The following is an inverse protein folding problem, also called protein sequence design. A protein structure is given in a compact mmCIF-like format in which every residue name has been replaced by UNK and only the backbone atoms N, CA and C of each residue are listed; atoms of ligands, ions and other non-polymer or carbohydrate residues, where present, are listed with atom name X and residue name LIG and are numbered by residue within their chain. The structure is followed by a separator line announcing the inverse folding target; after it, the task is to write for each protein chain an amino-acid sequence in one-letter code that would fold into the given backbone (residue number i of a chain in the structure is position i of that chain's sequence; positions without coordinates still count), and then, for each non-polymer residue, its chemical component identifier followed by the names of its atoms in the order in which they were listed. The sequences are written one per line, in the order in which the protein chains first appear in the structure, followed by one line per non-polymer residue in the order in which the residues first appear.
data_IF_450794179283
#
_entry.id   IF_450794179283
#
_cell.length_a   1.000
_cell.length_b   1.000
_cell.length_c   1.000
_cell.angle_alpha   90.00
_cell.angle_beta   90.00
_cell.angle_gamma   90.00
#
_symmetry.space_group_name_H-M   'P 1'
#
loop_
_entity.id
_entity.type
_entity.pdbx_description
1 polymer ?
#
# COMPACT_ATOMS: atom_id res chain seq x y z
N UNK A 1 -35.39 -23.09 10.71
CA UNK A 1 -33.88 -23.40 10.69
C UNK A 1 -33.72 -22.56 9.49
N UNK A 2 -32.89 -21.46 9.08
CA UNK A 2 -33.28 -20.88 7.73
C UNK A 2 -32.11 -21.50 6.71
N UNK A 3 -32.46 -22.13 6.07
CA UNK A 3 -31.90 -22.92 4.69
C UNK A 3 -30.61 -21.49 4.25
N UNK A 4 -29.18 -22.41 4.57
CA UNK A 4 -28.05 -21.08 4.13
C UNK A 4 -27.98 -21.54 2.73
N UNK A 5 -27.96 -20.49 1.60
CA UNK A 5 -28.08 -20.26 0.69
C UNK A 5 -26.53 -20.41 0.10
N UNK A 6 -26.24 -21.86 0.11
CA UNK A 6 -24.78 -22.10 -0.46
C UNK A 6 -24.78 -21.38 -2.08
N UNK A 7 -23.78 -20.55 -1.95
CA UNK A 7 -23.58 -19.88 -3.23
C UNK A 7 -23.55 -20.87 -4.30
N UNK A 8 -24.48 -20.43 -5.96
CA UNK A 8 -24.18 -21.63 -6.99
C UNK A 8 -23.63 -21.25 -7.79
N UNK A 9 -22.38 -21.94 -8.78
CA UNK A 9 -21.63 -21.67 -9.53
C UNK A 9 -20.11 -21.16 -9.63
N UNK A 10 -19.49 -21.21 -10.14
CA UNK A 10 -17.95 -20.45 -9.79
C UNK A 10 -17.58 -19.32 -9.16
N UNK A 11 -18.40 -18.18 -10.16
CA UNK A 11 -18.39 -16.98 -10.12
C UNK A 11 -18.90 -16.63 -8.78
N UNK A 12 -20.47 -17.21 -8.29
CA UNK A 12 -20.88 -17.07 -6.94
C UNK A 12 -20.41 -17.26 -5.68
N UNK A 13 -19.16 -18.49 -5.62
CA UNK A 13 -18.53 -18.96 -4.90
C UNK A 13 -17.06 -17.76 -5.10
N UNK A 14 -16.63 -17.45 -5.64
CA UNK A 14 -15.29 -16.72 -5.92
C UNK A 14 -16.00 -14.94 -4.81
N UNK A 15 -17.41 -14.55 -5.69
CA UNK A 15 -17.65 -13.54 -4.99
C UNK A 15 -17.92 -13.64 -3.51
N UNK A 16 -18.64 -15.22 -3.24
CA UNK A 16 -18.81 -15.07 -1.85
C UNK A 16 -17.47 -15.19 -0.93
N UNK A 17 -16.47 -15.91 -0.71
CA UNK A 17 -15.64 -16.43 -0.77
C UNK A 17 -14.61 -15.03 -0.83
N UNK A 18 -14.52 -13.39 -1.53
CA UNK A 18 -14.28 -12.25 -1.50
C UNK A 18 -15.00 -11.79 -0.46
N UNK A 19 -16.42 -12.05 -0.33
CA UNK A 19 -17.42 -11.32 0.65
C UNK A 19 -17.02 -11.79 2.20
N UNK A 20 -16.99 -12.85 2.45
CA UNK A 20 -16.03 -14.08 3.56
C UNK A 20 -14.78 -14.46 3.75
N UNK A 21 -13.65 -13.51 2.67
CA UNK A 21 -12.62 -13.49 2.90
C UNK A 21 -12.32 -13.68 4.22
N UNK A 22 -11.09 -14.34 4.84
CA UNK A 22 -10.33 -14.30 6.24
C UNK A 22 -9.99 -13.04 6.86
N UNK A 23 -11.08 -12.42 7.93
CA UNK A 23 -10.52 -11.14 8.34
C UNK A 23 -9.43 -11.05 8.86
N UNK A 24 -7.83 -11.73 8.58
CA UNK A 24 -6.38 -11.57 8.27
C UNK A 24 -5.96 -10.87 7.29
N UNK A 25 -6.85 -11.14 6.05
CA UNK A 25 -6.21 -10.92 4.22
C UNK A 25 -6.42 -9.20 4.36
N UNK A 26 -7.70 -9.13 4.99
CA UNK A 26 -8.64 -7.64 4.82
C UNK A 26 -7.77 -6.68 5.44
N UNK A 27 -7.31 -7.51 6.92
CA UNK A 27 -6.76 -6.41 8.18
C UNK A 27 -5.31 -5.81 7.07
N UNK A 28 -4.49 -7.01 6.70
CA UNK A 28 -2.82 -6.82 5.90
C UNK A 28 -2.99 -6.02 4.69
N UNK A 29 -4.36 -6.12 3.60
CA UNK A 29 -4.74 -5.01 2.53
C UNK A 29 -4.65 -3.55 3.19
N UNK A 30 -5.71 -3.68 3.81
CA UNK A 30 -5.67 -2.16 4.98
C UNK A 30 -4.58 -1.07 5.57
N UNK A 31 -4.11 -2.33 6.15
CA UNK A 31 -2.34 -1.72 6.49
C UNK A 31 -1.56 -1.36 5.52
N UNK A 32 -1.57 -2.16 4.87
CA UNK A 32 -0.25 -1.60 3.36
C UNK A 32 -1.10 -0.52 2.62
N UNK A 33 -2.80 -0.41 2.33
CA UNK A 33 -2.76 0.36 1.81
C UNK A 33 -2.85 2.35 2.54
N UNK A 34 -3.48 2.09 3.68
CA UNK A 34 -2.69 3.42 4.53
C UNK A 34 -1.66 3.80 4.35
N UNK A 35 -0.24 2.98 4.72
CA UNK A 35 0.90 3.38 4.67
C UNK A 35 1.22 3.61 3.16
N UNK A 36 1.05 2.72 2.20
CA UNK A 36 1.03 3.37 0.58
C UNK A 36 0.39 4.76 0.37
N UNK A 37 -0.71 5.10 0.67
CA UNK A 37 -1.29 6.69 0.78
C UNK A 37 -0.55 7.39 1.03
N UNK A 38 -0.22 7.20 2.44
CA UNK A 38 0.63 8.38 3.44
C UNK A 38 2.16 8.60 2.78
N UNK A 39 2.77 7.46 2.25
CA UNK A 39 3.67 7.57 1.22
C UNK A 39 3.93 8.00 0.30
N UNK A 40 2.92 7.94 -0.48
CA UNK A 40 2.91 8.68 -1.90
C UNK A 40 2.37 10.06 -1.27
N UNK A 41 1.49 10.82 -0.47
CA UNK A 41 1.32 11.59 -0.34
C UNK A 41 2.59 12.59 0.03
N UNK A 42 3.33 11.90 0.91
CA UNK A 42 4.33 12.60 1.00
C UNK A 42 5.36 12.53 0.11
N UNK A 43 5.58 11.75 -1.26
CA UNK A 43 6.56 11.71 -2.16
C UNK A 43 6.16 12.46 -3.24
N UNK A 44 4.50 12.76 -3.64
CA UNK A 44 4.13 13.52 -4.42
C UNK A 44 4.07 14.85 -4.28
N UNK A 45 4.63 15.56 -2.47
CA UNK A 45 4.53 16.61 -2.32
C UNK A 45 5.98 17.15 -2.77
N UNK A 46 7.08 15.89 -2.32
CA UNK A 46 8.40 15.92 -2.92
C UNK A 46 8.30 16.37 -4.71
N UNK A 47 7.77 15.06 -5.40
CA UNK A 47 7.88 15.92 -6.79
C UNK A 47 7.12 17.41 -7.08
N UNK A 48 6.45 17.50 -6.82
CA UNK A 48 5.78 18.42 -7.40
C UNK A 48 6.65 19.58 -6.62
N UNK A 49 7.32 20.07 -6.09
CA UNK A 49 8.09 20.94 -5.48
C UNK A 49 9.23 20.72 -6.00
N UNK A 50 10.20 19.53 -6.47
CA UNK A 50 10.77 19.68 -6.80
C UNK A 50 10.59 20.15 -8.89
N UNK A 51 9.39 19.90 -9.53
CA UNK A 51 8.91 20.69 -10.54
C UNK A 51 8.94 21.65 -10.78
N UNK A 52 7.77 22.23 -9.73
CA UNK A 52 7.84 23.44 -9.60
C UNK A 52 9.20 24.35 -9.42
N UNK A 53 10.50 24.04 -9.00
CA UNK A 53 11.61 24.56 -8.95
C UNK A 53 12.22 24.63 -10.10
N UNK A 54 12.41 23.36 -10.87
CA UNK A 54 12.41 23.45 -12.36
C UNK A 54 12.12 24.21 -13.40
N UNK A 55 10.53 24.24 -12.86
CA UNK A 55 9.79 25.59 -13.92
C UNK A 55 9.82 27.18 -14.17
N UNK A 56 10.80 27.40 -12.33
CA UNK A 56 10.56 28.89 -12.15
C UNK A 56 12.08 29.15 -12.41
N UNK A 57 12.65 28.33 -12.86
CA UNK A 57 14.33 28.62 -13.37
C UNK A 57 15.17 28.74 -11.86
N UNK A 58 14.69 28.31 -10.89
CA UNK A 58 14.92 28.47 -9.78
C UNK A 58 16.11 27.13 -8.99
N UNK A 59 17.37 27.33 -8.05
CA UNK A 59 18.16 26.34 -8.05
C UNK A 59 17.79 25.23 -6.98
N UNK A 60 17.79 24.15 -7.25
CA UNK A 60 17.60 22.75 -6.82
C UNK A 60 18.08 23.26 -5.36
N UNK A 61 18.84 23.62 -4.62
CA UNK A 61 19.42 23.68 -3.73
C UNK A 61 18.05 24.29 -2.30
N UNK A 62 17.37 24.62 -3.06
CA UNK A 62 16.24 25.15 -1.58
C UNK A 62 15.46 23.90 -1.58
N UNK A 63 15.27 22.48 -2.64
CA UNK A 63 14.80 21.36 -2.38
C UNK A 63 15.21 20.01 -1.68
N UNK A 64 15.01 19.58 -0.90
CA UNK A 64 15.87 18.28 0.14
C UNK A 64 16.71 17.37 -0.85
N UNK A 65 18.15 18.05 -0.78
CA UNK A 65 19.28 17.00 -1.11
C UNK A 65 19.35 18.07 -2.68
N UNK A 66 19.19 19.46 -3.28
CA UNK A 66 19.99 19.81 -4.14
C UNK A 66 20.24 19.57 -5.30
N UNK A 67 19.55 18.20 -5.67
CA UNK A 67 19.43 17.55 -6.84
C UNK A 67 18.34 16.90 -7.38
N UNK A 68 18.00 16.47 -8.38
CA UNK A 68 17.08 15.51 -9.03
C UNK A 68 16.90 14.29 -8.61
N UNK A 69 16.46 13.87 -6.78
CA UNK A 69 16.79 12.72 -6.30
C UNK A 69 15.15 11.76 -6.37
N UNK A 70 14.50 11.94 -7.49
CA UNK A 70 12.94 11.59 -7.54
C UNK A 70 13.36 9.94 -7.43
N UNK A 71 14.03 9.64 -8.59
CA UNK A 71 14.28 7.74 -8.17
C UNK A 71 14.32 7.80 -7.29
N UNK A 72 15.18 7.99 -6.43
CA UNK A 72 16.03 7.72 -5.12
C UNK A 72 14.54 7.72 -4.22
N UNK A 73 13.72 8.57 -3.98
CA UNK A 73 12.87 9.55 -3.10
C UNK A 73 11.44 8.30 -3.46
N UNK A 74 11.39 7.58 -5.06
CA UNK A 74 10.56 7.02 -5.54
C UNK A 74 10.57 5.17 -4.45
N UNK A 75 12.38 4.76 -4.51
CA UNK A 75 12.51 3.80 -4.29
C UNK A 75 12.56 3.60 -2.44
N UNK A 76 12.68 4.65 -2.12
CA UNK A 76 12.73 5.02 -0.27
C UNK A 76 11.01 4.88 -0.33
N UNK A 77 9.72 4.98 -1.29
CA UNK A 77 8.63 5.00 -1.30
C UNK A 77 8.41 3.54 -0.78
N UNK A 78 8.73 3.01 -2.15
CA UNK A 78 8.69 1.55 -2.30
C UNK A 78 9.43 0.77 -1.15
N UNK A 79 9.94 1.15 -0.46
CA UNK A 79 11.29 0.50 0.29
C UNK A 79 9.99 0.43 1.83
N UNK A 80 10.24 2.22 1.99
CA UNK A 80 9.21 2.15 3.44
C UNK A 80 7.43 1.23 2.92
N UNK A 81 6.94 1.19 2.31
CA UNK A 81 5.46 0.55 1.70
C UNK A 81 5.96 -0.87 2.20
N UNK A 82 7.19 -1.30 1.72
CA UNK A 82 7.60 -2.83 2.19
C UNK A 82 7.97 -3.06 3.50
N UNK A 83 8.72 -2.33 4.10
CA UNK A 83 8.87 -2.42 5.64
C UNK A 83 8.00 -2.11 6.60
N UNK A 84 7.31 -0.95 6.18
CA UNK A 84 5.97 -0.50 7.33
C UNK A 84 4.55 -1.57 7.24
N UNK A 85 4.66 -1.90 5.68
CA UNK A 85 3.58 -2.78 5.09
C UNK A 85 3.39 -4.04 6.04
N UNK A 86 4.55 -4.57 5.96
CA UNK A 86 5.22 -6.09 6.04
C UNK A 86 5.22 -5.82 8.14
N UNK A 87 5.61 -4.89 8.72
CA UNK A 87 5.66 -4.68 10.18
C UNK A 87 3.98 -4.43 10.93
N UNK A 88 3.43 -3.75 10.01
CA UNK A 88 2.36 -3.07 10.52
C UNK A 88 0.97 -4.52 10.37
N UNK A 89 1.30 -5.15 9.23
CA UNK A 89 0.40 -6.29 9.07
C UNK A 89 1.08 -7.30 10.25
N UNK A 90 2.36 -7.75 10.38
CA UNK A 90 2.93 -8.64 11.47
C UNK A 90 2.54 -8.27 12.83
N UNK A 91 2.47 -6.59 13.42
CA UNK A 91 1.69 -6.06 14.79
C UNK A 91 -0.24 -6.14 14.72
N UNK A 92 -0.70 -6.16 13.96
CA UNK A 92 -2.25 -5.94 13.82
C UNK A 92 -2.85 -7.54 13.25
N UNK A 93 -2.77 -8.45 12.51
CA UNK A 93 -2.71 -9.32 11.64
C UNK A 93 -2.56 -10.74 12.76
N UNK A 94 -3.73 -11.14 13.68
CA UNK A 94 -3.42 -12.59 14.10
C UNK A 94 -3.19 -13.41 13.01
N UNK A 95 -2.88 -15.07 13.63
CA UNK A 95 -3.06 -15.91 12.80
C UNK A 95 -3.95 -16.76 13.83
N UNK A 96 -4.41 -17.49 13.47
CA UNK A 96 -5.85 -18.64 13.79
C UNK A 96 -4.51 -19.38 14.48
N UNK A 97 -4.33 -20.15 15.62
CA UNK A 97 -3.57 -21.17 15.97
C UNK A 97 -3.95 -22.76 14.84
N UNK A 98 -3.22 -22.96 15.16
CA UNK A 98 -2.82 -25.02 14.18
C UNK A 98 -3.81 -25.68 15.07
N UNK A 99 -4.00 -25.32 16.67
CA UNK A 99 -4.88 -26.19 17.37
C UNK A 99 -6.45 -25.95 17.45
N UNK A 100 -6.86 -24.36 16.35
CA UNK A 100 -7.82 -23.79 16.76
C UNK A 100 -8.02 -23.44 17.79
N UNK A 101 -7.57 -23.40 18.74
CA UNK A 101 -7.76 -22.63 20.24
C UNK A 101 -7.24 -21.39 20.25
N UNK A 102 -7.31 -20.28 19.41
CA UNK A 102 -6.85 -18.94 20.14
C UNK A 102 -6.15 -18.85 18.47
N UNK A 103 -5.48 -17.23 19.08
CA UNK A 103 -4.61 -16.56 17.93
C UNK A 103 -3.08 -16.28 18.20
N UNK A 104 -2.27 -16.21 17.10
CA UNK A 104 -0.97 -16.57 17.87
C UNK A 104 -0.29 -15.28 16.79
N UNK A 105 1.13 -14.92 17.27
CA UNK A 105 1.69 -14.13 16.06
C UNK A 105 2.87 -14.84 15.09
N UNK A 106 2.45 -15.12 14.19
CA UNK A 106 3.39 -15.79 13.24
C UNK A 106 3.96 -14.85 12.08
N UNK A 107 5.71 -15.31 12.00
CA UNK A 107 6.33 -14.69 10.86
C UNK A 107 5.37 -14.30 9.68
N UNK A 108 4.90 -15.36 9.06
CA UNK A 108 3.72 -15.50 7.80
C UNK A 108 2.72 -14.44 7.78
N UNK A 109 2.77 -13.82 8.78
CA UNK A 109 1.45 -12.57 8.91
C UNK A 109 2.57 -11.41 8.32
N UNK A 110 3.88 -11.18 8.52
CA UNK A 110 5.00 -10.29 7.94
C UNK A 110 4.96 -10.78 6.29
N UNK A 111 5.16 -11.85 6.19
CA UNK A 111 5.18 -12.14 4.98
C UNK A 111 4.37 -12.26 4.01
N UNK A 112 2.73 -12.20 4.24
CA UNK A 112 1.46 -11.59 4.16
C UNK A 112 1.60 -10.12 3.69
N UNK A 113 2.23 -9.02 4.70
CA UNK A 113 2.03 -7.98 4.50
C UNK A 113 3.47 -7.39 3.39
N UNK A 114 4.57 -8.04 3.44
CA UNK A 114 5.51 -8.24 2.28
C UNK A 114 4.95 -8.46 0.89
N UNK A 115 3.93 -9.53 0.51
CA UNK A 115 3.11 -10.00 -0.59
C UNK A 115 2.45 -8.81 -1.57
N UNK A 116 1.94 -8.18 -0.51
CA UNK A 116 0.97 -7.28 -0.61
C UNK A 116 1.17 -5.79 -0.81
N UNK A 117 1.95 -5.86 -0.18
CA UNK A 117 2.92 -4.36 -0.23
C UNK A 117 3.51 -3.71 -1.53
N UNK A 118 4.26 -4.66 -2.35
CA UNK A 118 4.46 -4.66 -3.59
C UNK A 118 3.63 -4.59 -4.61
N UNK A 119 2.51 -4.91 -5.01
CA UNK A 119 1.23 -4.72 -5.80
C UNK A 119 0.74 -2.99 -5.32
N UNK A 120 0.59 -2.88 -4.47
CA UNK A 120 0.36 -1.21 -3.61
C UNK A 120 1.31 -0.80 -3.81
N UNK A 121 2.74 -0.67 -3.98
CA UNK A 121 3.43 0.29 -4.01
C UNK A 121 3.23 0.62 -5.39
N UNK A 122 3.50 -0.38 -6.44
CA UNK A 122 3.54 -0.21 -8.05
C UNK A 122 1.37 0.68 -8.11
N UNK A 123 1.12 0.18 -7.41
CA UNK A 123 -0.19 0.66 -7.93
C UNK A 123 -0.19 2.41 -6.96
N UNK A 124 0.48 2.69 -6.02
CA UNK A 124 0.66 3.90 -5.77
C UNK A 124 1.18 4.71 -6.36
N UNK A 125 1.94 4.40 -6.95
CA UNK A 125 3.08 4.77 -8.16
C UNK A 125 2.39 5.41 -9.55
N UNK A 126 1.54 4.38 -9.95
CA UNK A 126 0.49 4.93 -10.99
C UNK A 126 -0.02 5.55 -10.80
N UNK A 127 -0.91 6.03 -9.59
CA UNK A 127 -1.97 6.86 -9.17
C UNK A 127 -0.61 7.79 -8.93
N UNK A 128 0.05 8.04 -8.37
CA UNK A 128 0.52 9.42 -8.37
C UNK A 128 1.01 10.22 -9.69
N UNK A 129 1.79 8.99 -10.68
CA UNK A 129 2.32 9.72 -12.00
C UNK A 129 1.39 9.87 -12.94
N UNK A 130 0.10 9.40 -12.96
CA UNK A 130 -1.06 9.27 -14.13
C UNK A 130 -1.90 9.87 -13.66
N UNK A 131 -2.21 10.43 -12.40
CA UNK A 131 -3.34 11.19 -12.20
C UNK A 131 -3.10 12.24 -11.33
N UNK A 132 -2.80 11.81 -10.40
CA UNK A 132 -2.03 12.75 -8.95
C UNK A 132 -1.40 14.42 -10.00
N UNK A 133 0.29 13.78 -10.19
CA UNK A 133 0.96 14.84 -10.10
C UNK A 133 0.21 15.44 -11.76
N UNK A 134 -0.20 15.07 -12.72
CA UNK A 134 -0.81 15.99 -13.95
C UNK A 134 -1.99 16.47 -13.49
N UNK A 135 -2.69 16.33 -12.33
CA UNK A 135 -3.84 16.96 -12.64
C UNK A 135 -3.13 18.04 -11.64
N UNK A 136 -2.32 18.05 -10.68
CA UNK A 136 -1.77 19.47 -9.35
C UNK A 136 -0.43 19.69 -10.07
N UNK A 137 0.45 19.18 -10.92
CA UNK A 137 1.40 20.13 -11.85
C UNK A 137 0.65 21.19 -12.78
N UNK A 138 -0.93 21.54 -13.14
CA UNK A 138 -1.13 22.27 -13.73
C UNK A 138 -2.14 23.50 -13.20
N UNK A 139 -2.11 23.16 -11.63
CA UNK A 139 -2.42 24.04 -10.33
C UNK A 139 -1.22 25.30 -10.45
#
# INVERSE_FOLDING_TARGET
MAKSRQPRGFIGRRIYQLLHAPKPVFRAVFSNVSIATLLTLAYLLYDLQVERALQSGADLSGVIGGRDLRTEAAALLVLGTVIFGSLITYLIVPQPRADGKGTERSGWSAVLGLFASFPVAYIALVIESQFLKPLFSQL
#
